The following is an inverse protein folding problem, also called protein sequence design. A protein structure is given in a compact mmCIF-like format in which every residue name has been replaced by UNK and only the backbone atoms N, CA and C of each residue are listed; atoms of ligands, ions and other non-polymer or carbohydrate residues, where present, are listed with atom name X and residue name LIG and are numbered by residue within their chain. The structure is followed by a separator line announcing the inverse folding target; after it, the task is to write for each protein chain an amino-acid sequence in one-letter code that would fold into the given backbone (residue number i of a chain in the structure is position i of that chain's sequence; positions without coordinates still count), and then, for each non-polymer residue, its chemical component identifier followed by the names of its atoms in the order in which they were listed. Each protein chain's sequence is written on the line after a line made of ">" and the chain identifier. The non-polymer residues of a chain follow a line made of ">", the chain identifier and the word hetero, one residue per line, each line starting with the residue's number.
data_IF_352740722678
#
_entry.id   IF_352740722678
#
_cell.length_a   1.000
_cell.length_b   1.000
_cell.length_c   1.000
_cell.angle_alpha   90.00
_cell.angle_beta   90.00
_cell.angle_gamma   90.00
#
_symmetry.space_group_name_H-M   'P 1'
#
loop_
_entity.id
_entity.type
_entity.pdbx_description
1 polymer ?
#
# COMPACT_ATOMS: atom_id res chain seq x y z
N UNK A 1 -48.14 32.93 -21.67
CA UNK A 1 -48.17 33.44 -19.71
C UNK A 1 -47.30 32.55 -19.44
N UNK A 2 -45.87 32.63 -19.83
CA UNK A 2 -45.29 31.97 -18.91
C UNK A 2 -44.26 31.60 -17.06
N UNK A 3 -44.42 30.43 -17.25
CA UNK A 3 -43.67 29.89 -16.10
C UNK A 3 -43.03 28.91 -15.95
N UNK A 4 -41.65 29.34 -15.45
CA UNK A 4 -40.67 28.02 -15.40
C UNK A 4 -41.03 28.16 -13.98
N UNK A 5 -40.59 26.92 -14.09
CA UNK A 5 -40.36 26.32 -12.09
C UNK A 5 -39.29 25.91 -12.36
N UNK A 6 -38.17 26.76 -11.48
CA UNK A 6 -37.51 26.66 -11.23
C UNK A 6 -36.18 25.41 -10.59
N UNK A 7 -35.32 24.32 -10.75
CA UNK A 7 -34.17 23.92 -10.57
C UNK A 7 -34.28 23.71 -8.85
N UNK A 8 -34.26 22.39 -8.39
CA UNK A 8 -33.99 22.49 -6.84
C UNK A 8 -32.83 21.46 -6.60
N UNK A 9 -31.41 22.03 -6.42
CA UNK A 9 -30.21 21.78 -6.15
C UNK A 9 -29.92 21.43 -4.71
N UNK A 10 -30.71 20.48 -4.23
CA UNK A 10 -30.49 20.26 -2.74
C UNK A 10 -29.36 19.46 -2.66
N UNK A 11 -27.78 20.13 -3.03
CA UNK A 11 -26.44 19.71 -2.43
C UNK A 11 -26.78 19.56 -1.00
N UNK A 12 -26.67 18.18 -0.06
CA UNK A 12 -26.55 18.61 1.40
C UNK A 12 -25.46 19.62 1.90
N UNK A 13 -25.33 20.46 2.33
CA UNK A 13 -24.61 21.55 2.56
C UNK A 13 -23.34 20.70 4.50
N UNK A 14 -24.09 19.70 4.56
CA UNK A 14 -23.24 18.76 5.31
C UNK A 14 -22.19 18.19 4.98
N UNK A 15 -22.47 17.58 3.32
CA UNK A 15 -21.17 16.73 2.71
C UNK A 15 -20.05 17.90 1.97
N UNK A 16 -20.76 18.81 1.59
CA UNK A 16 -19.59 19.68 1.35
C UNK A 16 -18.80 20.53 2.91
N UNK A 17 -19.05 20.12 3.66
CA UNK A 17 -18.59 20.56 4.81
C UNK A 17 -17.83 19.35 5.48
N UNK A 18 -18.10 18.58 5.52
CA UNK A 18 -17.05 17.55 5.90
C UNK A 18 -16.12 17.11 4.91
N UNK A 19 -16.48 17.15 3.62
CA UNK A 19 -15.37 17.61 2.55
C UNK A 19 -14.30 18.55 3.01
N UNK A 20 -14.70 19.48 3.20
CA UNK A 20 -13.78 20.54 3.26
C UNK A 20 -12.82 20.73 4.46
N UNK A 21 -13.60 19.98 5.72
CA UNK A 21 -12.57 19.76 6.56
C UNK A 21 -12.03 18.93 6.65
N UNK A 22 -12.13 18.03 5.95
CA UNK A 22 -10.98 16.62 5.69
C UNK A 22 -9.99 17.03 4.95
N UNK A 23 -10.23 17.92 3.85
CA UNK A 23 -9.28 18.81 3.13
C UNK A 23 -8.21 19.72 4.20
N UNK A 24 -9.18 20.62 4.96
CA UNK A 24 -8.44 21.45 5.56
C UNK A 24 -7.62 20.69 7.12
N UNK A 25 -8.03 19.11 6.98
CA UNK A 25 -7.23 18.78 8.18
C UNK A 25 -6.30 17.53 7.24
N UNK A 26 -6.30 17.45 6.29
CA UNK A 26 -4.85 16.94 5.16
C UNK A 26 -4.09 18.20 4.88
N UNK A 27 -4.31 19.42 4.49
CA UNK A 27 -4.09 20.34 4.27
C UNK A 27 -2.59 20.81 5.70
N UNK A 28 -3.11 20.88 6.68
CA UNK A 28 -2.28 20.86 8.62
C UNK A 28 -1.24 19.74 7.85
N UNK A 29 -1.53 18.39 7.89
CA UNK A 29 -0.64 17.24 7.39
C UNK A 29 -0.06 17.97 6.43
N UNK A 30 -0.23 18.76 5.39
CA UNK A 30 1.21 19.09 4.50
C UNK A 30 1.84 19.93 4.94
N UNK A 31 1.78 20.82 5.94
CA UNK A 31 2.73 22.05 6.26
C UNK A 31 3.63 21.24 7.35
N UNK A 32 2.98 20.33 7.58
CA UNK A 32 3.87 19.55 9.15
C UNK A 32 4.78 18.42 8.48
N UNK A 33 4.60 17.72 6.89
CA UNK A 33 5.07 16.59 6.28
C UNK A 33 6.67 17.49 5.39
N UNK A 34 5.60 18.89 5.33
CA UNK A 34 7.07 19.78 4.58
C UNK A 34 7.97 20.24 5.16
N UNK A 35 7.88 20.64 6.83
CA UNK A 35 8.54 21.41 7.70
C UNK A 35 9.49 19.72 8.06
N UNK A 36 9.37 18.86 8.26
CA UNK A 36 9.73 17.45 8.77
C UNK A 36 9.97 16.29 7.52
N UNK A 37 10.61 16.60 6.61
CA UNK A 37 10.49 15.67 5.60
C UNK A 37 9.94 14.24 5.58
N UNK A 38 8.45 13.92 5.54
CA UNK A 38 7.74 13.29 5.82
C UNK A 38 7.93 12.58 4.69
N UNK A 39 8.11 10.66 5.09
CA UNK A 39 8.11 10.07 3.86
C UNK A 39 6.56 9.20 3.94
N UNK A 40 6.08 8.46 2.55
CA UNK A 40 5.02 7.72 2.69
C UNK A 40 5.67 6.23 1.97
N UNK A 41 5.55 4.92 2.73
CA UNK A 41 5.50 3.68 2.41
C UNK A 41 4.35 3.48 1.89
N UNK A 42 4.39 2.80 0.13
CA UNK A 42 2.76 2.41 0.14
C UNK A 42 2.77 0.66 0.27
N UNK A 43 2.69 -0.20 0.54
CA UNK A 43 2.55 -1.63 0.15
C UNK A 43 1.72 -2.00 -0.43
N UNK A 44 2.00 -2.70 -1.17
CA UNK A 44 1.71 -3.35 -2.52
C UNK A 44 1.55 -4.81 -1.40
N UNK A 45 0.59 -5.82 -2.18
CA UNK A 45 0.14 -7.26 -1.72
C UNK A 45 1.50 -7.92 -2.18
N UNK A 46 1.84 -7.34 -3.56
CA UNK A 46 2.64 -7.90 -4.62
C UNK A 46 2.70 -9.33 -5.11
N UNK A 47 2.83 -9.79 -6.17
CA UNK A 47 2.62 -10.96 -7.44
C UNK A 47 3.63 -11.32 -7.97
N UNK A 48 4.13 -12.77 -8.14
CA UNK A 48 4.75 -13.07 -9.39
C UNK A 48 4.62 -12.36 -10.67
N UNK A 49 5.18 -12.31 -11.48
CA UNK A 49 5.88 -11.82 -12.67
C UNK A 49 4.50 -12.94 -13.63
N UNK A 50 3.71 -12.99 -14.65
CA UNK A 50 3.63 -14.05 -15.25
C UNK A 50 4.14 -14.75 -15.80
N UNK A 51 5.68 -13.89 -16.38
CA UNK A 51 6.28 -14.40 -17.52
C UNK A 51 7.54 -15.35 -16.38
N UNK A 52 7.45 -15.00 -15.14
CA UNK A 52 8.74 -15.74 -13.99
C UNK A 52 8.25 -17.17 -14.58
N UNK A 53 9.64 -18.35 -14.29
CA UNK A 53 10.03 -19.59 -14.42
C UNK A 53 8.84 -20.31 -13.23
N UNK A 54 7.99 -21.44 -13.99
CA UNK A 54 6.34 -21.93 -12.82
C UNK A 54 7.28 -23.27 -11.79
N UNK A 55 8.42 -23.20 -12.52
CA UNK A 55 9.30 -24.58 -11.74
C UNK A 55 9.80 -24.01 -10.40
N UNK A 56 10.73 -22.30 -10.33
CA UNK A 56 11.22 -21.94 -9.35
C UNK A 56 10.21 -21.57 -8.24
N UNK A 57 8.58 -21.05 -9.12
CA UNK A 57 7.56 -20.81 -7.96
C UNK A 57 7.39 -21.72 -7.45
N UNK A 58 6.88 -22.79 -8.14
CA UNK A 58 6.58 -24.42 -7.31
C UNK A 58 7.39 -24.78 -5.98
N UNK A 59 9.56 -24.63 -6.63
CA UNK A 59 9.87 -24.54 -5.55
C UNK A 59 10.11 -23.68 -4.20
N UNK A 60 9.87 -22.40 -4.34
CA UNK A 60 9.65 -21.01 -3.19
C UNK A 60 8.54 -21.88 -2.21
N UNK A 61 7.57 -22.15 -3.15
CA UNK A 61 6.36 -22.59 -2.30
C UNK A 61 6.63 -23.55 -1.62
N UNK A 62 6.98 -24.61 -2.22
CA UNK A 62 7.50 -25.87 -1.30
C UNK A 62 8.63 -25.31 -0.16
N UNK A 63 9.91 -24.75 -0.32
CA UNK A 63 10.60 -24.58 0.38
C UNK A 63 9.74 -23.43 1.74
N UNK A 64 9.20 -22.63 1.54
CA UNK A 64 8.44 -21.80 2.28
C UNK A 64 7.48 -22.58 3.57
N UNK A 65 6.80 -23.85 2.83
CA UNK A 65 5.58 -24.74 3.41
C UNK A 65 6.53 -25.57 4.52
N UNK A 66 7.61 -26.23 3.44
CA UNK A 66 8.90 -26.83 4.87
C UNK A 66 9.36 -26.14 5.47
N UNK A 67 10.07 -24.80 5.55
CA UNK A 67 10.13 -24.33 6.91
C UNK A 67 9.05 -23.87 7.50
N UNK A 68 8.32 -23.56 7.37
CA UNK A 68 6.92 -23.41 8.33
C UNK A 68 6.87 -24.68 9.20
N UNK A 69 6.36 -25.75 8.49
CA UNK A 69 6.58 -27.06 8.92
C UNK A 69 7.48 -27.59 9.88
N UNK A 70 8.72 -27.44 9.99
CA UNK A 70 9.75 -27.30 11.11
C UNK A 70 9.93 -25.93 11.73
N UNK A 71 8.92 -25.09 12.34
CA UNK A 71 8.97 -24.73 12.84
C UNK A 71 9.66 -23.26 12.75
N UNK A 72 9.35 -22.77 11.50
CA UNK A 72 10.15 -21.28 10.98
C UNK A 72 11.53 -21.22 10.83
N UNK A 73 12.24 -20.30 10.19
CA UNK A 73 13.66 -20.09 9.78
C UNK A 73 14.65 -20.50 10.19
N UNK A 74 14.54 -20.12 12.43
CA UNK A 74 15.89 -20.39 12.80
C UNK A 74 15.70 -22.15 13.17
N UNK A 75 14.74 -22.92 12.95
CA UNK A 75 15.11 -24.24 12.87
C UNK A 75 15.08 -24.93 11.91
N UNK A 76 14.61 -24.45 10.65
CA UNK A 76 14.66 -25.19 9.58
C UNK A 76 16.35 -25.11 9.14
N UNK A 77 17.06 -26.34 8.20
CA UNK A 77 18.04 -26.56 7.61
C UNK A 77 18.83 -24.99 7.62
N UNK A 78 19.78 -24.73 7.07
CA UNK A 78 20.50 -23.21 6.73
C UNK A 78 21.01 -23.62 5.11
N UNK A 79 20.56 -24.85 4.28
CA UNK A 79 20.84 -24.87 3.02
C UNK A 79 19.40 -24.12 2.37
N UNK A 80 18.58 -24.86 3.07
CA UNK A 80 17.13 -24.69 2.44
C UNK A 80 16.54 -23.37 2.80
N UNK A 81 17.21 -22.54 4.16
CA UNK A 81 16.72 -21.24 4.31
C UNK A 81 17.28 -20.44 3.12
N UNK A 82 18.55 -20.95 2.67
CA UNK A 82 19.75 -19.87 1.48
C UNK A 82 18.99 -20.22 0.12
N UNK A 83 18.33 -21.52 0.16
CA UNK A 83 17.75 -21.39 -1.25
C UNK A 83 16.68 -20.99 -1.42
N UNK A 84 15.52 -21.15 0.15
CA UNK A 84 14.00 -20.39 0.00
C UNK A 84 14.64 -18.27 -0.46
N UNK A 85 15.41 -18.18 0.49
CA UNK A 85 15.90 -16.84 0.25
C UNK A 85 16.49 -16.18 -1.08
N UNK A 86 17.56 -17.11 -1.36
CA UNK A 86 18.01 -17.08 -2.95
C UNK A 86 16.36 -17.11 -4.11
N UNK A 87 16.03 -17.60 -4.13
CA UNK A 87 14.34 -17.84 -4.80
C UNK A 87 13.96 -16.81 -4.75
N UNK A 88 13.45 -16.55 -3.25
CA UNK A 88 12.58 -14.92 -2.68
C UNK A 88 13.34 -13.69 -3.41
N UNK A 89 14.78 -13.53 -3.59
CA UNK A 89 14.98 -12.56 -3.97
C UNK A 89 15.15 -12.63 -5.80
N UNK A 90 15.39 -13.66 -6.31
CA UNK A 90 15.39 -13.60 -7.60
C UNK A 90 14.22 -13.33 -8.21
N UNK A 91 12.51 -13.63 -7.61
CA UNK A 91 11.36 -13.39 -8.04
C UNK A 91 11.14 -12.03 -7.48
N UNK A 92 11.49 -10.96 -6.36
CA UNK A 92 11.21 -10.18 -6.25
C UNK A 92 12.41 -8.91 -7.18
N UNK A 93 13.65 -9.61 -7.68
CA UNK A 93 14.67 -8.41 -8.47
C UNK A 93 13.79 -9.05 -10.03
N UNK A 94 12.89 -10.12 -10.31
CA UNK A 94 12.82 -10.00 -11.64
C UNK A 94 12.19 -9.02 -12.52
N UNK A 95 12.66 -8.42 -13.65
CA UNK A 95 12.38 -7.41 -14.53
C UNK A 95 10.80 -7.54 -14.32
N UNK A 96 10.12 -6.58 -14.45
CA UNK A 96 8.79 -5.86 -14.67
C UNK A 96 8.14 -4.67 -15.58
N UNK A 97 7.20 -5.59 -16.24
CA UNK A 97 6.70 -4.33 -17.13
C UNK A 97 5.03 -4.71 -16.92
N UNK A 98 4.34 -3.67 -16.97
CA UNK A 98 2.30 -3.74 -16.68
C UNK A 98 2.07 -5.22 -17.64
N UNK A 99 2.80 -5.63 -18.91
CA UNK A 99 2.31 -6.50 -19.21
C UNK A 99 2.28 -7.95 -18.21
N UNK A 100 3.79 -7.91 -17.95
CA UNK A 100 4.20 -9.26 -17.08
C UNK A 100 3.68 -8.88 -15.35
N UNK A 101 3.46 -8.31 -15.02
CA UNK A 101 3.35 -7.45 -13.67
C UNK A 101 2.08 -6.14 -13.74
N UNK A 102 0.66 -5.79 -14.53
CA UNK A 102 -0.17 -5.04 -14.56
C UNK A 102 -0.37 -5.02 -12.89
N UNK A 103 -0.13 -5.82 -11.87
CA UNK A 103 -0.16 -5.14 -10.63
C UNK A 103 0.82 -3.98 -9.72
N UNK A 104 1.83 -4.70 -10.26
CA UNK A 104 2.80 -3.31 -9.27
C UNK A 104 2.71 -2.17 -10.47
N UNK A 105 2.44 -2.50 -11.80
CA UNK A 105 1.82 -1.22 -12.41
C UNK A 105 0.75 -0.55 -11.84
N UNK A 106 -0.14 -0.81 -11.40
CA UNK A 106 -1.31 -0.19 -10.57
C UNK A 106 -0.83 0.29 -9.39
N UNK A 107 -0.01 -0.38 -8.60
CA UNK A 107 0.48 0.17 -7.13
C UNK A 107 1.08 1.30 -7.36
N UNK A 108 1.76 1.28 -8.05
CA UNK A 108 2.97 2.74 -8.62
C UNK A 108 2.52 3.65 -8.89
N UNK A 109 0.93 3.48 -9.88
CA UNK A 109 0.10 4.59 -10.92
C UNK A 109 -0.88 5.27 -9.24
N UNK A 110 -0.83 4.42 -7.98
CA UNK A 110 -1.86 4.68 -7.19
C UNK A 110 -0.57 5.73 -5.84
N UNK A 111 0.25 5.06 -5.95
CA UNK A 111 1.32 5.60 -5.19
C UNK A 111 1.84 7.12 -5.57
N UNK A 112 1.93 7.13 -6.74
CA UNK A 112 2.00 8.49 -7.60
C UNK A 112 1.12 9.46 -7.58
N UNK A 113 -0.23 8.74 -7.46
CA UNK A 113 -1.52 9.66 -7.43
C UNK A 113 -1.47 10.15 -5.83
N UNK A 114 -1.19 8.95 -4.66
CA UNK A 114 -1.20 9.73 -3.12
C UNK A 114 0.30 10.98 -3.57
N UNK A 115 1.18 10.84 -3.70
CA UNK A 115 1.99 11.56 -3.83
C UNK A 115 1.94 13.20 -4.46
N UNK A 116 0.67 13.12 -5.36
CA UNK A 116 0.28 13.97 -5.99
C UNK A 116 -0.47 15.22 -4.98
N UNK A 117 -1.50 14.53 -4.48
CA UNK A 117 -2.46 14.49 -3.92
C UNK A 117 -2.22 15.18 -2.74
N UNK A 118 -1.56 14.46 -2.08
CA UNK A 118 -1.02 14.63 -0.37
C UNK A 118 -0.07 15.57 -0.61
N UNK A 119 0.77 15.91 -1.38
CA UNK A 119 2.35 16.77 -1.56
C UNK A 119 3.38 16.14 -1.23
N UNK A 120 3.34 14.30 -1.13
CA UNK A 120 4.55 14.16 -0.39
C UNK A 120 5.98 14.37 -1.11
N UNK A 121 6.73 14.90 0.12
CA UNK A 121 7.68 14.56 -0.79
C UNK A 121 8.68 13.19 -1.07
N UNK A 122 8.43 12.67 -0.36
CA UNK A 122 9.18 11.30 -0.48
C UNK A 122 8.12 10.10 -0.54
N UNK A 123 7.90 9.18 -1.47
CA UNK A 123 6.85 8.27 -1.75
C UNK A 123 7.67 7.03 -2.37
N UNK A 124 7.85 5.99 -1.57
CA UNK A 124 8.68 4.67 -1.76
C UNK A 124 7.43 3.62 -1.87
N UNK A 125 7.56 3.12 -3.39
CA UNK A 125 6.34 1.33 -3.39
C UNK A 125 7.14 0.42 -2.74
N UNK A 126 6.88 -0.29 -1.97
CA UNK A 126 7.27 -2.05 -1.26
C UNK A 126 6.35 -3.00 -1.70
N UNK A 127 6.45 -3.95 -1.55
CA UNK A 127 5.43 -5.28 -1.64
C UNK A 127 5.56 -5.98 -0.04
N UNK A 128 4.75 -6.67 -0.01
CA UNK A 128 4.64 -7.82 1.37
C UNK A 128 5.69 -8.95 0.43
N UNK A 129 5.17 -9.24 -0.39
CA UNK A 129 5.98 -10.44 -0.76
C UNK A 129 6.39 -10.49 -2.57
N UNK A 130 7.06 -10.89 -3.08
CA UNK A 130 6.99 -11.08 -4.23
C UNK A 130 7.95 -10.08 -5.38
N UNK A 131 7.98 -9.05 -4.94
CA UNK A 131 7.92 -7.54 -5.49
C UNK A 131 8.73 -6.81 -5.27
N UNK A 132 10.20 -6.33 -5.68
CA UNK A 132 10.51 -4.92 -5.15
C UNK A 132 11.71 -4.96 -4.02
N UNK A 133 11.18 -4.30 -3.56
CA UNK A 133 11.39 -3.63 -1.72
C UNK A 133 10.45 -4.72 -0.80
N UNK A 134 11.04 -5.17 0.20
CA UNK A 134 10.26 -5.40 1.17
C UNK A 134 10.12 -4.51 2.35
N UNK A 135 9.13 -4.25 3.09
CA UNK A 135 8.75 -3.06 3.84
C UNK A 135 9.65 -2.35 4.58
N UNK A 136 10.64 -3.37 5.17
CA UNK A 136 11.38 -3.07 5.84
C UNK A 136 12.89 -2.12 4.92
N UNK A 137 12.99 -2.74 3.94
CA UNK A 137 14.15 -2.02 2.95
C UNK A 137 13.77 -0.65 1.99
N UNK A 138 12.07 -0.38 2.36
CA UNK A 138 11.53 0.70 1.82
C UNK A 138 11.50 1.84 2.64
N UNK A 139 11.30 1.43 4.06
CA UNK A 139 11.82 2.13 5.17
C UNK A 139 12.82 2.62 4.79
N UNK A 140 13.98 1.64 4.71
CA UNK A 140 15.60 2.34 4.67
C UNK A 140 15.49 2.92 3.91
N UNK A 141 15.06 2.99 2.50
CA UNK A 141 15.17 3.86 1.24
C UNK A 141 14.38 5.28 1.23
N UNK A 142 13.05 5.09 2.26
CA UNK A 142 12.83 6.53 2.74
C UNK A 142 13.44 7.46 3.66
N UNK A 143 14.51 6.69 4.61
CA UNK A 143 15.14 7.22 5.61
C UNK A 143 16.91 7.94 4.90
N UNK A 144 17.23 7.11 3.52
CA UNK A 144 18.38 7.35 3.16
C UNK A 144 17.94 8.65 1.96
N UNK A 145 16.78 8.85 1.35
CA UNK A 145 16.23 9.90 0.93
C UNK A 145 16.23 10.88 1.75
N UNK A 146 16.43 10.99 3.05
CA UNK A 146 16.08 12.03 4.20
C UNK A 146 15.37 12.54 4.81
N UNK A 147 14.24 11.00 4.83
CA UNK A 147 12.93 11.00 5.72
C UNK A 147 13.05 11.58 7.27
N UNK A 148 12.34 12.09 7.73
CA UNK A 148 12.63 12.56 9.04
C UNK A 148 11.75 11.72 9.78
N UNK A 149 10.64 11.33 9.07
CA UNK A 149 9.17 10.42 9.38
C UNK A 149 8.37 9.79 8.88
N UNK A 150 8.32 8.44 8.84
CA UNK A 150 7.61 7.63 7.57
C UNK A 150 6.36 7.18 8.24
N UNK A 151 5.36 7.19 7.50
CA UNK A 151 3.78 6.59 7.42
C UNK A 151 3.97 5.62 6.21
N UNK A 152 3.52 4.74 6.94
CA UNK A 152 3.69 3.20 6.05
C UNK A 152 2.04 3.15 5.78
N UNK A 153 1.30 2.81 4.91
CA UNK A 153 0.22 2.21 4.14
C UNK A 153 0.14 1.08 3.02
N UNK A 154 -1.28 0.45 3.45
CA UNK A 154 -1.45 -0.80 2.99
C UNK A 154 -2.69 -0.87 1.58
N UNK A 155 -2.02 -1.29 0.12
CA UNK A 155 -3.43 -1.33 -0.46
C UNK A 155 -4.29 -2.63 0.05
N UNK A 156 -4.10 -3.17 0.63
CA UNK A 156 -4.94 -4.44 1.69
C UNK A 156 -5.88 -3.71 2.47
N UNK A 157 -6.85 -2.90 2.32
CA UNK A 157 -7.84 -2.05 2.77
C UNK A 157 -8.47 -2.58 3.78
N UNK A 158 -8.55 -3.87 3.48
CA UNK A 158 -9.66 -4.60 4.74
C UNK A 158 -9.52 -5.34 5.86
N UNK A 159 -9.98 -5.58 6.84
CA UNK A 159 -9.11 -5.90 8.39
C UNK A 159 -9.53 -7.59 8.49
N UNK A 160 -8.83 -8.29 9.47
CA UNK A 160 -8.80 -9.90 9.33
C UNK A 160 -7.79 -10.11 8.62
N UNK A 161 -6.97 -9.58 7.88
CA UNK A 161 -6.08 -10.57 6.96
C UNK A 161 -4.92 -10.05 7.20
N UNK A 162 -4.03 -11.62 7.37
CA UNK A 162 -2.65 -11.89 7.96
C UNK A 162 -1.72 -10.87 7.68
N UNK A 163 -1.50 -10.38 6.40
CA UNK A 163 -0.43 -9.84 6.21
C UNK A 163 -0.65 -8.19 6.87
N UNK A 164 -1.79 -7.48 6.82
CA UNK A 164 -1.86 -6.11 7.69
C UNK A 164 -1.65 -6.82 8.92
N UNK A 165 -1.97 -7.48 9.46
CA UNK A 165 -2.04 -7.55 11.35
C UNK A 165 -0.86 -8.61 11.66
N UNK A 166 -0.38 -9.11 11.01
CA UNK A 166 1.18 -9.77 11.56
C UNK A 166 2.47 -9.78 10.60
N UNK A 167 2.05 -10.13 9.15
CA UNK A 167 3.36 -9.66 8.16
C UNK A 167 4.31 -8.63 8.00
N UNK A 168 2.91 -7.47 7.81
CA UNK A 168 3.72 -5.67 7.89
C UNK A 168 3.64 -5.16 8.99
N UNK A 169 3.08 -5.22 10.27
CA UNK A 169 3.94 -5.18 11.48
C UNK A 169 4.99 -5.59 12.18
N UNK A 170 5.31 -6.86 11.83
CA UNK A 170 6.80 -7.26 12.15
C UNK A 170 7.93 -7.12 10.84
N UNK A 171 7.26 -6.91 9.95
CA UNK A 171 8.62 -5.71 8.89
C UNK A 171 8.72 -4.40 9.61
N UNK A 172 8.03 -3.44 9.69
CA UNK A 172 8.00 -2.69 10.26
C UNK A 172 8.61 -2.82 11.97
N UNK A 173 8.68 -3.51 12.54
CA UNK A 173 9.04 -3.69 13.91
C UNK A 173 10.67 -4.20 13.58
N UNK A 174 11.24 -4.26 12.63
CA UNK A 174 12.54 -5.10 11.90
C UNK A 174 13.01 -3.30 11.46
N UNK A 175 12.44 -2.66 11.02
CA UNK A 175 12.68 -1.30 10.55
C UNK A 175 12.61 -0.20 11.76
N UNK A 176 12.36 -0.39 13.15
CA UNK A 176 12.00 0.77 14.14
C UNK A 176 13.34 -0.06 14.92
N UNK A 177 13.62 -1.64 15.14
CA UNK A 177 15.02 -1.54 16.18
C UNK A 177 16.00 -1.28 14.89
N UNK A 178 16.23 -0.94 13.63
CA UNK A 178 17.47 -0.71 12.39
C UNK A 178 17.64 1.17 12.93
N UNK A 179 16.13 1.37 12.89
CA UNK A 179 16.09 3.25 12.90
C UNK A 179 15.21 3.81 14.34
N UNK A 180 15.95 3.39 15.35
CA UNK A 180 14.93 3.79 16.70
C UNK A 180 14.92 5.56 16.75
N UNK A 181 15.81 6.20 16.53
CA UNK A 181 15.85 7.63 16.25
C UNK A 181 14.58 8.45 15.01
N UNK A 182 13.77 7.62 14.11
CA UNK A 182 12.94 7.82 13.29
C UNK A 182 11.58 7.27 13.84
N UNK A 183 10.54 8.47 13.77
CA UNK A 183 9.04 8.10 13.77
C UNK A 183 8.61 6.66 12.62
N UNK A 184 8.05 6.24 13.10
CA UNK A 184 7.34 5.40 12.03
C UNK A 184 5.92 4.67 11.85
N UNK A 185 4.86 5.33 11.69
CA UNK A 185 3.89 4.89 12.37
C UNK A 185 3.47 3.89 11.13
N UNK A 186 2.67 2.77 11.28
CA UNK A 186 1.54 2.49 10.10
C UNK A 186 0.09 2.51 10.46
N UNK A 187 -0.70 3.40 9.63
CA UNK A 187 -1.46 3.79 9.36
C UNK A 187 -2.67 2.81 8.53
N UNK A 188 -2.91 2.24 9.91
CA UNK A 188 -4.08 1.08 9.45
C UNK A 188 -4.71 0.84 11.05
N UNK A 189 -5.81 0.21 11.15
CA UNK A 189 -6.85 -0.02 10.15
C UNK A 189 -7.59 1.43 8.96
N UNK A 190 -7.92 1.24 7.99
CA UNK A 190 -8.62 2.47 7.38
C UNK A 190 -10.12 2.28 8.20
N UNK A 191 -10.56 3.73 7.84
CA UNK A 191 -12.15 3.78 9.00
C UNK A 191 -13.14 2.62 7.61
N UNK A 192 -14.10 2.33 8.83
CA UNK A 192 -15.04 1.70 7.84
C UNK A 192 -15.89 2.31 6.86
N UNK A 193 -16.31 3.41 7.55
CA UNK A 193 -16.85 4.61 6.74
C UNK A 193 -16.53 4.90 5.35
N UNK A 194 -15.04 4.98 5.41
CA UNK A 194 -14.20 5.87 4.50
C UNK A 194 -14.52 5.18 3.71
N UNK A 195 -14.47 3.67 4.08
CA UNK A 195 -14.13 2.90 2.96
C UNK A 195 -15.58 2.36 1.57
N UNK A 196 -16.26 2.50 2.81
CA UNK A 196 -17.64 2.21 2.56
C UNK A 196 -18.35 3.53 1.24
N UNK A 197 -17.44 4.48 2.03
CA UNK A 197 -17.93 5.96 1.38
C UNK A 197 -17.09 5.85 -0.63
N UNK A 198 -15.88 5.24 -0.14
CA UNK A 198 -15.44 5.49 -1.79
C UNK A 198 -16.05 4.11 -2.46
N UNK A 199 -16.25 2.87 -1.89
CA UNK A 199 -17.31 2.13 -2.58
C UNK A 199 -18.60 2.41 -2.90
N UNK A 200 -19.37 3.27 -2.27
CA UNK A 200 -20.88 4.11 -2.68
C UNK A 200 -20.10 4.76 -3.67
N UNK A 201 -19.46 5.99 -3.75
CA UNK A 201 -18.84 6.64 -4.73
C UNK A 201 -18.66 6.15 -6.25
N UNK A 202 -18.07 5.06 -5.85
CA UNK A 202 -18.21 4.18 -7.38
C UNK A 202 -19.06 3.60 -7.95
N UNK A 203 -20.05 2.99 -7.27
CA UNK A 203 -21.13 2.23 -7.32
C UNK A 203 -22.06 3.48 -7.66
N UNK A 204 -22.46 4.40 -7.23
CA UNK A 204 -23.13 5.63 -8.16
C UNK A 204 -22.29 6.63 -8.97
N UNK A 205 -21.18 6.37 -9.53
CA UNK A 205 -20.60 6.86 -10.94
C UNK A 205 -20.78 5.79 -11.92
N UNK A 206 -21.02 4.68 -11.44
CA UNK A 206 -21.54 3.59 -12.52
C UNK A 206 -22.42 3.34 -12.70
N UNK A 207 -23.60 3.51 -11.49
CA UNK A 207 -24.99 3.02 -11.68
C UNK A 207 -25.83 4.55 -12.61
N UNK A 208 -25.41 5.32 -12.89
CA UNK A 208 -25.81 6.91 -13.34
C UNK A 208 -25.66 6.28 -14.87
N UNK A 209 -24.77 5.33 -15.26
CA UNK A 209 -24.82 4.56 -16.83
C UNK A 209 -25.96 3.78 -16.91
N UNK A 210 -26.45 3.31 -15.66
CA UNK A 210 -27.72 2.60 -16.58
C UNK A 210 -28.93 2.81 -16.34
N UNK A 211 -29.11 4.27 -15.60
CA UNK A 211 -30.16 5.52 -15.78
C UNK A 211 -30.32 6.31 -17.49
N UNK A 212 -28.92 5.64 -18.16
CA UNK A 212 -29.18 6.66 -19.70
C UNK A 212 -29.09 5.26 -20.92
N UNK A 213 -29.91 4.50 -20.69
CA UNK A 213 -30.43 3.22 -21.49
C UNK A 213 -32.04 3.53 -21.39
#
# INVERSE_FOLDING_TARGET
>A
MTMKRSLVLWISAIGAIALVVSFAKVSGVNEEAKSEKLAVVVVGHGIAPKDFPREKLRELRRLHTQIEALGGEEKAPSDLVERYHALEREVRQYPRTPENDPYDAAVKELAQRVKEIGNFPIVIVTHNEFCGLDVDEGIEEAIKQGAKKVIVISTMVIKGGTHNEKDIPGKIEKARRKYPNTPIIYAYPYDTDDLAMLMVNTIQKHGQLLSRR
#
